data_IF_036321866736
#
_entry.id   IF_036321866736
#
_cell.length_a   1.000
_cell.length_b   1.000
_cell.length_c   1.000
_cell.angle_alpha   90.00
_cell.angle_beta   90.00
_cell.angle_gamma   90.00
#
_symmetry.space_group_name_H-M   'P 1'
#
loop_
_entity.id
_entity.type
_entity.pdbx_description
1 polymer ?
#
# COMPACT_ATOMS: atom_id res chain seq x y z
N UNK A 1 -0.30 -3.38 -6.18
CA UNK A 1 0.09 -2.82 -4.83
C UNK A 1 0.30 -1.71 -5.76
N UNK A 2 0.00 -0.21 -4.94
CA UNK A 2 0.23 1.34 -5.52
C UNK A 2 1.73 1.73 -5.10
N UNK A 3 2.98 1.52 -6.02
CA UNK A 3 3.91 1.95 -5.43
C UNK A 3 3.91 3.08 -4.73
N UNK A 4 3.61 4.29 -5.10
CA UNK A 4 3.29 5.97 -4.54
C UNK A 4 2.80 5.63 -2.75
N UNK A 5 2.08 4.40 -2.59
CA UNK A 5 0.49 4.24 -1.76
C UNK A 5 1.73 4.70 -0.12
N UNK A 6 2.47 4.77 0.12
CA UNK A 6 3.75 4.95 1.51
C UNK A 6 3.66 6.50 1.77
N UNK A 7 3.57 7.43 0.40
CA UNK A 7 3.78 8.70 0.50
C UNK A 7 2.14 9.05 0.58
N UNK A 8 1.10 8.59 -0.54
CA UNK A 8 -0.19 8.64 -0.83
C UNK A 8 -0.89 8.53 0.66
N UNK A 9 -0.88 7.23 1.49
CA UNK A 9 -1.80 7.45 2.74
C UNK A 9 -1.45 7.90 3.80
N UNK A 10 -0.20 8.87 3.61
CA UNK A 10 0.18 9.70 4.76
C UNK A 10 -0.77 10.85 4.63
N UNK A 11 -1.20 10.92 3.61
CA UNK A 11 -2.56 12.46 3.85
C UNK A 11 -3.86 11.83 3.00
N UNK A 12 -4.19 10.70 2.90
CA UNK A 12 -5.50 9.97 2.36
C UNK A 12 -6.67 10.64 3.46
N UNK A 13 -6.62 10.76 4.84
CA UNK A 13 -7.87 10.71 5.94
C UNK A 13 -7.68 12.32 5.51
N UNK A 14 -7.09 13.20 5.36
CA UNK A 14 -6.97 14.61 5.72
C UNK A 14 -7.48 14.38 3.92
N UNK A 15 -7.24 14.52 2.79
CA UNK A 15 -7.98 14.73 1.71
C UNK A 15 -9.26 14.22 1.84
N UNK A 16 -9.82 13.16 2.34
CA UNK A 16 -10.89 12.45 1.68
C UNK A 16 -11.78 13.82 2.89
N UNK A 17 -11.37 14.10 4.30
CA UNK A 17 -11.94 14.78 5.42
C UNK A 17 -12.12 16.45 4.29
N UNK A 18 -10.97 16.60 3.52
CA UNK A 18 -11.74 17.78 2.28
C UNK A 18 -12.82 17.96 1.69
N UNK A 19 -12.61 16.37 0.89
CA UNK A 19 -14.12 16.29 0.05
C UNK A 19 -15.02 15.04 0.34
N UNK A 20 -15.24 15.39 1.70
CA UNK A 20 -16.15 14.83 2.19
C UNK A 20 -17.96 14.44 1.45
N UNK A 21 -17.56 15.99 0.93
CA UNK A 21 -19.44 15.96 -0.17
C UNK A 21 -19.15 14.96 -1.10
N UNK A 22 -17.81 14.66 -1.80
CA UNK A 22 -17.86 13.78 -2.96
C UNK A 22 -17.09 12.51 -2.29
N UNK A 23 -16.83 12.54 -1.10
CA UNK A 23 -15.68 11.19 -0.55
C UNK A 23 -16.30 10.73 0.42
N UNK A 24 -17.17 10.56 0.63
CA UNK A 24 -17.98 10.19 2.45
C UNK A 24 -17.48 8.50 2.49
N UNK A 25 -16.92 8.55 3.71
CA UNK A 25 -16.55 7.20 4.18
C UNK A 25 -18.10 6.58 5.11
N UNK A 26 -18.19 5.52 4.93
CA UNK A 26 -19.66 4.41 5.39
C UNK A 26 -19.04 4.44 6.91
N UNK A 27 -19.98 4.11 8.18
CA UNK A 27 -19.29 3.95 9.60
C UNK A 27 -18.94 2.96 9.48
N UNK A 28 -17.95 2.69 10.42
CA UNK A 28 -17.26 1.59 10.40
C UNK A 28 -16.68 1.02 9.87
N UNK A 29 -16.05 1.37 8.44
CA UNK A 29 -15.10 1.22 7.26
C UNK A 29 -14.11 0.97 8.05
N UNK A 30 -12.87 0.04 8.62
CA UNK A 30 -11.63 0.36 8.51
C UNK A 30 -10.47 0.39 7.01
N UNK A 31 -9.46 1.47 7.18
CA UNK A 31 -8.71 1.20 5.72
C UNK A 31 -7.36 0.88 6.35
N UNK A 32 -6.90 -0.43 6.19
CA UNK A 32 -5.89 -0.66 6.21
C UNK A 32 -4.74 -0.29 4.70
N UNK A 33 -4.10 0.25 5.15
CA UNK A 33 -2.76 0.48 4.17
C UNK A 33 -1.85 -0.32 4.09
N UNK A 34 -1.20 -0.61 2.95
CA UNK A 34 0.53 -1.31 2.48
C UNK A 34 0.73 -1.17 1.24
N UNK A 35 2.13 -1.28 1.65
CA UNK A 35 3.30 -0.73 0.13
C UNK A 35 3.76 -2.38 -0.19
N UNK A 36 3.79 -2.53 -1.30
CA UNK A 36 4.51 -3.50 -3.01
C UNK A 36 5.55 -3.85 -1.91
N UNK A 37 5.70 -5.29 -2.18
CA UNK A 37 6.55 -6.33 -1.31
C UNK A 37 8.03 -5.85 -1.57
N UNK A 38 8.10 -5.90 -2.97
CA UNK A 38 9.26 -4.91 -3.18
C UNK A 38 9.55 -3.56 -2.90
N UNK A 39 8.74 -2.54 -2.92
CA UNK A 39 8.81 -1.46 -2.35
C UNK A 39 9.12 -1.31 -0.50
N UNK A 40 8.66 -2.27 0.06
CA UNK A 40 8.69 -2.12 1.55
C UNK A 40 10.27 -2.75 1.97
N UNK A 41 10.89 -3.41 1.53
CA UNK A 41 12.17 -4.41 1.84
C UNK A 41 13.21 -2.69 1.56
N UNK A 42 13.55 -1.61 0.48
CA UNK A 42 13.81 -0.51 0.82
C UNK A 42 13.40 0.34 1.81
N UNK A 43 12.10 -0.01 2.25
CA UNK A 43 11.67 1.41 3.75
C UNK A 43 12.95 1.24 5.33
N UNK A 44 12.47 1.60 5.79
CA UNK A 44 12.54 1.72 7.62
C UNK A 44 12.42 0.52 7.98
N UNK A 45 13.19 -0.46 8.79
CA UNK A 45 12.88 -1.15 9.13
C UNK A 45 11.14 -1.59 9.99
N UNK A 46 11.17 -0.67 10.63
CA UNK A 46 9.66 -0.59 11.51
C UNK A 46 8.47 -0.26 10.96
N UNK A 47 8.69 0.04 9.42
CA UNK A 47 7.90 -0.01 8.33
C UNK A 47 7.05 -2.36 7.79
N UNK A 48 7.97 -2.73 7.90
CA UNK A 48 7.89 -3.84 7.32
C UNK A 48 6.67 -4.57 8.39
N UNK A 49 6.98 -4.79 9.36
CA UNK A 49 5.91 -5.03 10.32
C UNK A 49 4.15 -4.65 10.38
N UNK A 50 4.34 -3.23 9.89
CA UNK A 50 3.50 -2.26 10.23
C UNK A 50 2.34 -2.33 8.87
N UNK A 51 2.78 -2.40 7.72
CA UNK A 51 2.67 -2.43 6.06
C UNK A 51 2.72 -3.14 5.39
N UNK A 52 3.59 -4.59 5.70
CA UNK A 52 3.71 -5.11 5.10
C UNK A 52 2.56 -6.22 4.67
N UNK A 53 1.92 -6.54 2.92
CA UNK A 53 0.78 -7.24 2.66
C UNK A 53 1.00 -8.49 3.10
N UNK A 54 1.88 -9.21 3.50
CA UNK A 54 2.65 -10.47 4.10
C UNK A 54 1.65 -10.52 5.78
N UNK A 55 1.26 -9.32 6.29
CA UNK A 55 1.26 -9.21 7.62
C UNK A 55 -0.43 -8.55 7.60
N UNK A 56 -1.17 -8.75 6.79
CA UNK A 56 -2.57 -8.02 6.24
C UNK A 56 -3.62 -9.39 6.29
N UNK A 57 -4.14 -9.50 7.05
CA UNK A 57 -5.37 -10.51 7.06
C UNK A 57 -5.83 -10.83 5.50
N UNK A 58 -6.29 -11.55 4.85
CA UNK A 58 -7.05 -11.75 3.50
C UNK A 58 -6.35 -10.77 2.17
N UNK A 59 -5.28 -10.41 2.50
CA UNK A 59 -4.21 -9.49 1.23
C UNK A 59 -3.94 -10.68 0.13
N UNK A 60 -3.89 -10.84 -0.99
CA UNK A 60 -3.59 -11.73 -1.92
C UNK A 60 -2.32 -12.03 -1.72
N UNK A 61 -1.53 -12.77 -2.03
CA UNK A 61 0.04 -13.09 -2.43
C UNK A 61 -0.42 -12.92 -4.25
N UNK A 62 0.58 -11.94 -4.59
CA UNK A 62 0.05 -12.13 -5.82
C UNK A 62 1.14 -11.76 -7.10
N UNK A 63 1.98 -12.29 -8.09
CA UNK A 63 3.14 -11.45 -8.71
C UNK A 63 2.64 -10.44 -9.72
N UNK A 64 2.56 -9.04 -8.67
CA UNK A 64 2.16 -7.93 -8.98
C UNK A 64 2.49 -6.95 -10.40
N UNK A 65 3.81 -7.29 -10.64
CA UNK A 65 4.12 -6.54 -11.43
C UNK A 65 5.54 -7.20 -11.99
N UNK A 66 5.47 -8.06 -13.46
CA UNK A 66 5.99 -9.35 -13.84
C UNK A 66 7.67 -8.12 -14.15
N UNK A 67 7.35 -6.82 -14.54
CA UNK A 67 8.83 -6.24 -14.58
C UNK A 67 9.90 -6.25 -13.46
N UNK A 68 8.82 -6.39 -11.89
CA UNK A 68 10.25 -6.88 -11.10
C UNK A 68 10.58 -8.32 -10.91
N UNK A 69 10.21 -9.05 -11.35
CA UNK A 69 10.17 -10.30 -11.47
C UNK A 69 11.42 -10.62 -12.91
N UNK A 70 11.02 -9.77 -14.12
CA UNK A 70 11.95 -10.04 -15.10
C UNK A 70 13.40 -8.96 -15.02
N UNK A 71 13.31 -8.06 -14.27
CA UNK A 71 14.38 -7.35 -14.14
C UNK A 71 15.70 -7.71 -14.12
N UNK A 72 15.79 -9.08 -13.37
CA UNK A 72 17.30 -9.13 -12.88
C UNK A 72 17.84 -10.34 -14.42
N UNK A 73 16.68 -11.03 -15.34
CA UNK A 73 17.49 -11.27 -16.60
C UNK A 73 16.98 -10.15 -18.04
N UNK A 74 16.84 -9.38 -17.54
CA UNK A 74 16.43 -7.98 -18.78
C UNK A 74 17.49 -6.78 -18.22
N UNK A 75 18.24 -7.00 -17.57
CA UNK A 75 19.70 -6.44 -17.31
C UNK A 75 21.02 -6.94 -17.30
#
# INVERSE_FOLDING_TARGET
LYDINCQFAVNLLRRMAANRKHLSLAQGIEIIHSISLFHIHCHQDSCMPRYSPNYIPGAGQVDGEVIETLWAPLN
#
